data_IF_030527126825
#
_entry.id   IF_030527126825
#
_cell.length_a   1.000
_cell.length_b   1.000
_cell.length_c   1.000
_cell.angle_alpha   90.00
_cell.angle_beta   90.00
_cell.angle_gamma   90.00
#
_symmetry.space_group_name_H-M   'P 1'
#
loop_
_entity.id
_entity.type
_entity.pdbx_description
1 polymer ?
#
# COMPACT_ATOMS: atom_id res chain seq x y z
N UNK A 1 -32.68 -31.51 -4.51
CA UNK A 1 -31.54 -31.09 -4.59
C UNK A 1 -31.62 -30.02 -6.02
N UNK A 2 -31.14 -28.65 -5.49
CA UNK A 2 -31.65 -27.30 -6.23
C UNK A 2 -30.15 -26.54 -6.20
N UNK A 3 -29.08 -26.71 -6.66
CA UNK A 3 -27.83 -26.13 -7.06
C UNK A 3 -27.73 -24.67 -5.76
N UNK A 4 -26.88 -25.10 -4.95
CA UNK A 4 -26.01 -24.18 -3.94
C UNK A 4 -25.18 -23.36 -5.00
N UNK A 5 -25.37 -22.90 -5.98
CA UNK A 5 -24.31 -21.79 -6.80
C UNK A 5 -23.75 -20.94 -5.93
N UNK A 6 -22.38 -20.77 -5.56
CA UNK A 6 -21.80 -20.27 -5.44
C UNK A 6 -22.61 -18.89 -4.36
N UNK A 7 -22.79 -18.91 -2.88
CA UNK A 7 -21.89 -18.44 -1.89
C UNK A 7 -20.80 -17.63 -1.50
N UNK A 8 -20.07 -17.90 -2.77
CA UNK A 8 -18.33 -17.57 -2.84
C UNK A 8 -18.58 -16.62 -3.23
N UNK A 9 -18.84 -15.32 -2.90
CA UNK A 9 -18.27 -13.68 -3.21
C UNK A 9 -18.97 -12.53 -2.64
N UNK A 10 -19.31 -12.61 -1.84
CA UNK A 10 -20.20 -11.58 -1.14
C UNK A 10 -18.55 -10.67 -0.60
N UNK A 11 -17.80 -9.63 -1.54
CA UNK A 11 -16.66 -9.02 -1.25
C UNK A 11 -17.09 -7.65 -1.22
N UNK A 12 -17.34 -7.07 -0.29
CA UNK A 12 -16.66 -5.85 -0.08
C UNK A 12 -16.05 -5.53 1.10
N UNK A 13 -14.67 -5.97 1.08
CA UNK A 13 -14.13 -4.76 0.91
C UNK A 13 -13.07 -4.92 -0.17
N UNK A 14 -13.13 -3.69 -0.90
CA UNK A 14 -12.53 -3.02 -2.39
C UNK A 14 -12.84 -4.35 -3.36
N UNK A 15 -13.42 -3.89 -4.49
CA UNK A 15 -12.93 -4.27 -5.83
C UNK A 15 -11.31 -4.81 -5.80
N UNK A 16 -10.88 -6.39 -5.89
CA UNK A 16 -9.88 -6.48 -6.07
C UNK A 16 -8.96 -5.04 -6.51
N UNK A 17 -7.65 -4.36 -6.11
CA UNK A 17 -7.49 -3.11 -6.82
C UNK A 17 -6.18 -3.86 -8.14
N UNK A 18 -6.29 -5.07 -7.87
CA UNK A 18 -4.93 -5.98 -8.07
C UNK A 18 -5.49 -6.07 -10.00
N UNK A 19 -6.53 -6.97 -9.92
CA UNK A 19 -7.16 -7.14 -11.50
C UNK A 19 -6.86 -5.57 -12.43
N UNK A 20 -7.78 -4.57 -11.26
CA UNK A 20 -8.07 -3.51 -11.91
C UNK A 20 -6.99 -2.58 -11.95
N UNK A 21 -5.58 -2.37 -10.97
CA UNK A 21 -4.33 -1.78 -11.90
C UNK A 21 -3.87 -2.53 -12.54
N UNK A 22 -4.14 -3.81 -12.69
CA UNK A 22 -3.28 -4.94 -14.07
C UNK A 22 -4.17 -4.13 -14.94
N UNK A 23 -5.36 -3.94 -15.50
CA UNK A 23 -6.02 -3.37 -16.63
C UNK A 23 -5.33 -1.79 -16.75
N UNK A 24 -5.71 -1.29 -15.53
CA UNK A 24 -4.90 -0.15 -16.08
C UNK A 24 -3.45 0.01 -16.55
N UNK A 25 -2.61 -0.89 -16.07
CA UNK A 25 -0.98 -1.07 -16.32
C UNK A 25 -1.15 -1.51 -17.81
N UNK A 26 -2.05 -2.72 -18.14
CA UNK A 26 -2.43 -2.87 -19.44
C UNK A 26 -2.61 -2.37 -20.55
N UNK A 27 -3.41 -1.05 -19.88
CA UNK A 27 -3.73 0.48 -21.04
C UNK A 27 -2.37 1.23 -20.84
N UNK A 28 -1.76 1.58 -19.89
CA UNK A 28 -0.72 2.48 -20.10
C UNK A 28 0.64 1.72 -20.36
N UNK A 29 1.17 0.89 -20.51
CA UNK A 29 1.95 0.27 -21.11
C UNK A 29 2.16 0.07 -22.67
N UNK A 30 1.23 -0.08 -23.30
CA UNK A 30 0.93 -0.19 -24.73
C UNK A 30 1.99 1.63 -24.88
N UNK A 31 1.15 2.52 -24.13
CA UNK A 31 1.28 3.96 -24.36
C UNK A 31 3.08 4.29 -24.25
N UNK A 32 3.87 3.21 -23.19
CA UNK A 32 5.02 3.27 -22.75
C UNK A 32 5.79 3.09 -24.15
N UNK A 33 5.34 2.13 -24.51
CA UNK A 33 5.68 1.37 -26.31
C UNK A 33 5.56 2.39 -27.60
N UNK A 34 4.75 2.59 -27.65
CA UNK A 34 4.40 3.71 -28.62
C UNK A 34 5.79 5.07 -28.68
N UNK A 35 4.55 5.77 -27.30
CA UNK A 35 5.67 7.02 -27.17
C UNK A 35 6.93 6.69 -27.07
N UNK A 36 7.68 6.07 -26.34
CA UNK A 36 8.68 6.17 -25.55
C UNK A 36 9.93 5.20 -26.04
N UNK A 37 9.82 3.72 -26.67
CA UNK A 37 10.43 3.12 -27.17
C UNK A 37 11.18 3.28 -28.41
N UNK A 38 12.56 2.89 -28.09
CA UNK A 38 13.88 3.28 -29.24
C UNK A 38 14.48 4.84 -29.10
N UNK A 39 13.99 5.37 -28.12
CA UNK A 39 14.60 7.04 -27.84
C UNK A 39 15.19 7.58 -26.92
N UNK A 40 16.32 8.04 -26.71
CA UNK A 40 17.04 8.63 -26.23
C UNK A 40 15.96 9.42 -24.89
N UNK A 41 15.54 9.33 -23.68
CA UNK A 41 14.66 9.86 -22.92
C UNK A 41 15.42 11.18 -22.09
N UNK A 42 14.36 12.22 -22.36
CA UNK A 42 14.57 13.49 -21.80
C UNK A 42 13.43 12.97 -20.10
N UNK A 43 13.45 14.33 -19.44
CA UNK A 43 12.98 15.07 -18.84
C UNK A 43 11.70 15.20 -18.93
N UNK A 44 11.51 15.81 -19.82
CA UNK A 44 10.54 16.88 -20.71
C UNK A 44 9.62 15.58 -20.95
N UNK A 45 10.00 13.87 -21.68
CA UNK A 45 9.46 12.98 -22.05
C UNK A 45 8.57 12.43 -20.69
N UNK A 46 9.58 12.20 -19.75
CA UNK A 46 8.97 11.93 -18.40
C UNK A 46 7.95 12.63 -17.74
N UNK A 47 7.69 14.09 -18.02
CA UNK A 47 6.80 14.46 -17.76
C UNK A 47 5.51 14.68 -18.50
N UNK A 48 5.64 14.37 -19.68
CA UNK A 48 4.63 14.13 -20.88
C UNK A 48 3.97 13.02 -20.63
N UNK A 49 4.71 12.19 -20.67
CA UNK A 49 4.01 11.06 -20.04
C UNK A 49 3.25 10.31 -18.85
N UNK A 50 3.86 11.52 -17.76
CA UNK A 50 3.42 11.58 -16.57
C UNK A 50 1.60 11.81 -16.44
N UNK A 51 1.94 12.75 -17.36
CA UNK A 51 0.61 13.52 -17.62
C UNK A 51 -0.24 12.91 -18.16
N UNK A 52 -0.14 12.18 -18.87
CA UNK A 52 -0.47 11.45 -20.14
C UNK A 52 -1.56 10.16 -19.10
N UNK A 53 -0.45 9.41 -18.12
CA UNK A 53 -0.65 8.48 -17.21
C UNK A 53 -1.89 8.71 -15.99
N UNK A 54 -1.50 10.01 -15.73
CA UNK A 54 -2.54 10.79 -14.71
C UNK A 54 -4.04 10.86 -15.27
N UNK A 55 -4.23 11.36 -16.85
CA UNK A 55 -5.49 11.28 -17.27
C UNK A 55 -6.00 10.26 -18.05
N UNK A 56 -4.77 9.38 -18.25
CA UNK A 56 -5.97 8.21 -18.81
C UNK A 56 -5.90 7.05 -17.18
N UNK A 57 -5.15 7.09 -16.98
CA UNK A 57 -5.96 6.12 -15.27
C UNK A 57 -6.96 6.74 -14.80
N UNK A 58 -7.19 7.76 -14.65
CA UNK A 58 -8.28 8.81 -14.09
C UNK A 58 -9.58 8.26 -14.43
N UNK A 59 -9.42 8.44 -15.68
CA UNK A 59 -10.48 8.05 -16.63
C UNK A 59 -10.61 6.36 -16.75
N UNK A 60 -10.18 5.24 -16.90
CA UNK A 60 -10.36 4.01 -16.86
C UNK A 60 -10.88 3.96 -15.20
N UNK A 61 -10.19 4.40 -14.61
CA UNK A 61 -10.45 3.84 -13.16
C UNK A 61 -12.15 4.55 -12.76
N UNK A 62 -12.40 5.59 -13.20
CA UNK A 62 -13.54 5.61 -12.77
C UNK A 62 -14.56 5.16 -13.86
N UNK A 63 -14.40 4.89 -14.73
CA UNK A 63 -15.28 4.09 -16.11
C UNK A 63 -15.45 2.77 -14.90
N UNK A 64 -14.87 2.36 -14.45
CA UNK A 64 -14.66 0.66 -14.00
C UNK A 64 -15.63 0.75 -12.57
N UNK A 65 -14.87 1.59 -11.74
CA UNK A 65 -15.79 2.31 -10.61
C UNK A 65 -17.13 2.17 -10.41
N UNK A 66 -17.14 2.83 -11.31
CA UNK A 66 -19.05 3.18 -11.65
C UNK A 66 -19.70 2.09 -12.39
N UNK A 67 -18.84 1.04 -13.26
CA UNK A 67 -19.87 0.22 -13.42
C UNK A 67 -19.63 -0.84 -12.02
N UNK A 68 -19.02 -1.09 -11.46
CA UNK A 68 -18.97 -1.90 -10.45
C UNK A 68 -19.33 -1.67 -9.41
N UNK A 69 -19.72 -0.24 -8.72
CA UNK A 69 -20.71 0.67 -7.83
C UNK A 69 -22.43 0.42 -8.43
N UNK A 70 -22.58 0.63 -9.54
CA UNK A 70 -23.81 0.35 -10.37
C UNK A 70 -24.31 -0.88 -10.05
N UNK A 71 -23.46 -1.60 -10.86
CA UNK A 71 -24.19 -3.22 -10.77
C UNK A 71 -24.14 -3.56 -9.38
N UNK A 72 -23.36 -3.62 -8.06
CA UNK A 72 -23.54 -3.64 -6.56
C UNK A 72 -24.72 -3.00 -6.27
N UNK A 73 -25.00 -2.16 -6.86
CA UNK A 73 -26.18 -0.62 -6.22
C UNK A 73 -27.23 -1.35 -6.35
N UNK A 74 -27.54 -2.02 -7.71
CA UNK A 74 -28.92 -2.59 -8.37
C UNK A 74 -28.78 -3.62 -7.92
N UNK A 75 -27.85 -4.75 -7.09
CA UNK A 75 -28.08 -5.83 -6.73
C UNK A 75 -28.22 -5.45 -5.39
N UNK A 76 -28.59 -4.48 -4.04
CA UNK A 76 -29.13 -4.37 -3.22
C UNK A 76 -27.84 -4.90 -2.10
N UNK A 77 -26.80 -5.22 -2.72
CA UNK A 77 -25.37 -5.11 -2.04
C UNK A 77 -24.49 -4.30 -1.05
N UNK A 78 -24.56 -2.92 -1.43
CA UNK A 78 -24.04 -2.02 -1.05
C UNK A 78 -23.73 -1.68 0.60
N UNK A 79 -23.25 -1.54 0.94
CA UNK A 79 -22.82 -1.03 2.51
C UNK A 79 -24.05 -0.37 3.26
N UNK A 80 -24.89 -0.63 4.51
CA UNK A 80 -26.38 -0.05 4.54
C UNK A 80 -25.51 1.26 5.36
N UNK A 81 -24.43 1.24 6.20
CA UNK A 81 -23.91 2.74 6.55
C UNK A 81 -22.85 3.08 5.65
N UNK A 82 -22.93 3.95 5.16
CA UNK A 82 -21.96 4.34 4.23
C UNK A 82 -20.90 6.21 5.23
N UNK A 83 -20.22 6.25 5.03
CA UNK A 83 -19.33 7.77 5.65
C UNK A 83 -19.71 9.05 4.96
N UNK A 84 -20.76 9.81 5.31
CA UNK A 84 -20.59 10.93 4.63
C UNK A 84 -19.86 11.67 4.35
N UNK A 85 -19.77 12.50 3.42
CA UNK A 85 -18.73 13.41 3.15
C UNK A 85 -19.62 14.59 2.62
N UNK A 86 -19.93 15.94 2.69
CA UNK A 86 -20.47 17.14 2.20
C UNK A 86 -19.51 16.93 1.03
N UNK A 87 -18.29 17.27 0.78
CA UNK A 87 -17.17 17.65 0.09
C UNK A 87 -17.32 16.49 -1.50
N UNK A 88 -17.52 15.13 -1.03
CA UNK A 88 -17.79 14.17 -1.71
C UNK A 88 -18.93 14.54 -2.41
N UNK A 89 -19.88 14.86 -1.97
CA UNK A 89 -21.23 15.04 -2.83
C UNK A 89 -21.48 16.51 -3.41
N UNK A 90 -20.34 17.11 -3.69
CA UNK A 90 -20.02 18.52 -4.38
C UNK A 90 -19.36 18.18 -5.52
N UNK A 91 -19.09 16.96 -5.73
CA UNK A 91 -17.98 16.79 -6.89
C UNK A 91 -19.42 15.98 -8.32
N UNK A 92 -18.90 16.59 -9.27
CA UNK A 92 -19.90 15.88 -10.30
C UNK A 92 -20.37 14.32 -10.33
N UNK A 93 -21.65 13.78 -9.84
CA UNK A 93 -22.21 12.73 -10.26
C UNK A 93 -21.94 11.81 -11.66
N UNK A 94 -21.69 12.50 -12.36
CA UNK A 94 -21.45 11.74 -14.02
C UNK A 94 -20.48 11.62 -14.04
N UNK A 95 -20.06 10.55 -15.11
CA UNK A 95 -18.51 9.87 -15.09
C UNK A 95 -17.73 11.01 -15.88
N UNK A 96 -18.21 11.46 -16.96
CA UNK A 96 -17.37 12.24 -17.55
C UNK A 96 -16.87 13.90 -17.12
N UNK A 97 -17.82 14.20 -16.58
CA UNK A 97 -17.27 15.94 -15.91
C UNK A 97 -16.67 15.45 -14.50
N UNK A 98 -16.51 14.39 -13.96
CA UNK A 98 -15.56 13.66 -12.82
C UNK A 98 -14.55 13.79 -13.00
N UNK A 99 -14.40 12.28 -14.08
CA UNK A 99 -13.19 11.87 -14.78
C UNK A 99 -12.29 12.86 -15.54
N UNK A 100 -13.17 14.35 -16.30
CA UNK A 100 -12.30 15.19 -16.69
C UNK A 100 -11.49 15.93 -15.33
N UNK A 101 -12.40 16.50 -14.24
CA UNK A 101 -12.14 16.78 -13.33
C UNK A 101 -10.49 16.10 -12.68
N UNK A 102 -10.88 15.02 -12.37
CA UNK A 102 -9.82 14.26 -11.80
C UNK A 102 -8.98 14.03 -12.65
N UNK A 103 -8.87 13.62 -13.68
CA UNK A 103 -8.22 13.92 -14.83
C UNK A 103 -6.68 14.86 -14.67
N UNK A 104 -7.27 15.73 -14.55
CA UNK A 104 -6.86 17.02 -14.95
C UNK A 104 -6.09 17.22 -13.29
N UNK A 105 -6.17 17.08 -12.45
CA UNK A 105 -6.08 16.48 -10.97
C UNK A 105 -4.75 15.56 -10.92
N UNK A 106 -5.22 15.01 -11.57
CA UNK A 106 -4.46 13.48 -11.65
C UNK A 106 -2.96 14.08 -12.65
N UNK A 107 -3.08 14.33 -13.89
CA UNK A 107 -2.25 14.35 -14.77
C UNK A 107 -1.26 15.71 -13.74
N UNK A 108 -1.30 16.71 -13.62
CA UNK A 108 -0.84 17.57 -12.56
C UNK A 108 -0.44 17.16 -11.54
N UNK A 109 -0.94 16.67 -10.51
CA UNK A 109 -0.22 15.35 -9.28
C UNK A 109 0.90 14.90 -9.67
N UNK A 110 0.90 14.44 -11.28
CA UNK A 110 1.93 12.89 -11.63
C UNK A 110 3.03 13.98 -12.37
N UNK A 111 2.64 15.02 -12.82
CA UNK A 111 4.18 15.84 -13.51
C UNK A 111 4.39 16.15 -12.45
N UNK A 112 3.95 17.10 -10.92
CA UNK A 112 4.39 17.81 -9.81
C UNK A 112 5.39 16.23 -9.35
N UNK A 113 5.13 15.40 -9.30
CA UNK A 113 5.57 13.86 -8.33
C UNK A 113 6.54 13.56 -8.98
N UNK A 114 6.83 13.20 -10.48
CA UNK A 114 7.52 13.24 -11.29
C UNK A 114 8.51 14.09 -11.56
N UNK A 115 8.61 15.42 -11.69
CA UNK A 115 9.43 16.78 -11.58
C UNK A 115 9.77 16.51 -9.95
N UNK A 116 9.27 16.25 -8.68
CA UNK A 116 10.01 16.10 -7.51
C UNK A 116 10.89 14.99 -7.66
N UNK A 117 10.60 14.04 -8.37
CA UNK A 117 11.23 12.65 -7.79
C UNK A 117 12.70 12.83 -9.24
N UNK A 118 12.55 13.45 -9.97
CA UNK A 118 13.46 13.68 -11.35
C UNK A 118 14.70 14.68 -10.72
N UNK A 119 13.89 15.65 -10.21
CA UNK A 119 14.90 16.89 -8.87
C UNK A 119 15.23 16.21 -8.24
N UNK A 120 14.74 15.21 -7.30
CA UNK A 120 15.67 14.68 -6.37
C UNK A 120 16.95 13.56 -6.76
N UNK A 121 16.34 12.83 -7.74
CA UNK A 121 17.29 11.92 -8.66
C UNK A 121 17.83 12.72 -9.76
N UNK A 122 18.99 13.26 -9.69
CA UNK A 122 19.32 13.39 -11.22
C UNK A 122 20.56 12.52 -11.54
N UNK A 123 19.72 11.33 -12.50
CA UNK A 123 20.08 11.03 -13.41
C UNK A 123 21.26 11.23 -14.23
N UNK A 124 22.42 10.09 -14.86
CA UNK A 124 23.21 10.41 -15.85
C UNK A 124 22.96 10.37 -17.83
N UNK A 125 21.70 9.40 -16.94
CA UNK A 125 20.78 8.78 -18.25
C UNK A 125 19.38 7.71 -18.09
N UNK A 126 18.38 8.70 -18.60
CA UNK A 126 17.11 7.79 -18.53
C UNK A 126 17.24 6.49 -20.00
N UNK A 127 17.38 5.38 -18.93
CA UNK A 127 17.06 4.22 -20.01
C UNK A 127 15.65 3.70 -20.35
N UNK A 128 15.45 3.11 -21.54
CA UNK A 128 13.96 2.62 -21.43
C UNK A 128 13.27 2.07 -20.23
N UNK A 129 14.24 0.65 -20.01
CA UNK A 129 13.88 -0.25 -18.57
C UNK A 129 13.65 0.65 -17.34
N UNK A 130 14.29 1.69 -17.30
CA UNK A 130 14.50 2.49 -15.96
C UNK A 130 12.78 3.28 -15.92
N UNK A 131 12.66 3.85 -16.56
CA UNK A 131 11.20 4.50 -17.18
C UNK A 131 9.85 3.48 -17.14
N UNK A 132 10.26 2.32 -17.87
CA UNK A 132 9.04 1.08 -17.44
C UNK A 132 8.63 1.19 -16.11
N UNK A 133 9.72 0.52 -15.37
CA UNK A 133 9.59 0.55 -13.85
C UNK A 133 8.81 0.99 -13.34
N UNK A 134 9.43 2.80 -13.51
CA UNK A 134 8.83 4.09 -12.51
C UNK A 134 7.34 3.73 -13.57
N UNK A 135 6.71 3.70 -14.37
CA UNK A 135 6.03 3.92 -15.31
C UNK A 135 4.57 3.05 -14.45
N UNK A 136 5.16 1.70 -14.27
CA UNK A 136 4.08 0.61 -13.75
C UNK A 136 4.13 0.67 -12.09
N UNK A 137 5.35 1.47 -11.28
CA UNK A 137 4.89 1.85 -9.88
C UNK A 137 4.07 3.13 -9.91
N UNK A 138 4.16 4.23 -10.56
CA UNK A 138 3.31 5.23 -10.33
C UNK A 138 1.82 5.15 -10.98
N UNK A 139 1.58 4.24 -12.14
CA UNK A 139 0.77 4.24 -12.70
C UNK A 139 -0.52 3.17 -11.99
N UNK A 140 0.28 2.34 -11.48
CA UNK A 140 -0.20 0.97 -9.94
C UNK A 140 -0.93 1.47 -8.89
N UNK A 141 -0.05 3.01 -8.09
CA UNK A 141 -0.49 3.90 -6.80
C UNK A 141 -1.33 5.07 -7.23
N UNK A 142 -1.63 5.33 -8.57
CA UNK A 142 -2.21 6.16 -8.61
C UNK A 142 -3.99 5.70 -9.18
N UNK A 143 -3.81 4.50 -9.70
CA UNK A 143 -5.05 3.47 -10.38
C UNK A 143 -5.54 3.38 -8.49
N UNK A 144 -4.92 2.86 -7.57
CA UNK A 144 -5.54 1.96 -6.48
C UNK A 144 -6.28 3.49 -5.64
N UNK A 145 -5.55 4.62 -6.12
CA UNK A 145 -6.15 5.89 -5.25
C UNK A 145 -6.98 6.31 -6.01
N UNK A 146 -7.29 6.55 -7.53
CA UNK A 146 -8.16 7.02 -7.72
C UNK A 146 -9.43 6.09 -7.60
N UNK A 147 -9.52 4.39 -8.04
CA UNK A 147 -9.83 3.56 -7.31
C UNK A 147 -10.74 3.78 -5.70
N UNK A 148 -10.08 3.85 -5.14
CA UNK A 148 -10.60 4.42 -3.85
C UNK A 148 -11.75 5.59 -3.66
N UNK A 149 -11.18 6.72 -4.07
CA UNK A 149 -11.65 7.94 -4.59
C UNK A 149 -12.79 7.49 -5.40
N UNK A 150 -12.93 7.20 -6.48
CA UNK A 150 -14.23 6.44 -7.04
C UNK A 150 -15.70 5.96 -6.72
N UNK A 151 -14.84 4.87 -5.57
CA UNK A 151 -15.94 4.11 -4.96
C UNK A 151 -16.29 4.91 -3.67
N UNK A 152 -16.01 5.87 -2.90
CA UNK A 152 -15.98 6.57 -2.03
C UNK A 152 -17.00 7.76 -2.67
N UNK A 153 -17.09 8.18 -3.69
CA UNK A 153 -17.66 9.16 -4.88
C UNK A 153 -18.89 8.73 -5.07
N UNK A 154 -18.99 7.27 -5.39
CA UNK A 154 -20.30 6.49 -6.62
C UNK A 154 -20.83 6.36 -5.30
N UNK A 155 -20.72 5.91 -3.75
CA UNK A 155 -21.47 5.47 -2.80
C UNK A 155 -22.12 6.48 -2.09
N UNK A 156 -22.11 7.43 -2.04
CA UNK A 156 -22.20 8.54 -1.59
C UNK A 156 -24.21 8.61 -2.20
N UNK A 157 -24.99 8.92 -0.92
CA UNK A 157 -26.44 8.69 -1.26
C UNK A 157 -27.03 10.08 -1.73
N UNK A 158 -26.60 10.92 -2.15
CA UNK A 158 -26.94 11.82 -3.09
C UNK A 158 -26.96 11.27 -4.39
N UNK A 159 -25.81 10.31 -4.71
CA UNK A 159 -26.24 9.53 -6.33
C UNK A 159 -27.58 8.24 -6.18
N UNK A 160 -28.13 8.02 -5.07
CA UNK A 160 -29.02 7.05 -4.63
C UNK A 160 -30.45 7.84 -6.22
N UNK A 161 -31.03 6.54 -6.15
CA UNK A 161 -31.72 6.73 -7.25
C UNK A 161 -33.32 6.32 -6.36
N UNK A 162 -34.33 6.90 -6.55
CA UNK A 162 -35.75 6.26 -5.67
C UNK A 162 -36.37 4.91 -6.24
N UNK A 163 -35.39 3.97 -7.14
CA UNK A 163 -35.86 2.60 -7.34
C UNK A 163 -34.89 2.13 -7.16
N UNK A 164 -33.67 2.68 -6.31
CA UNK A 164 -32.69 1.65 -5.84
C UNK A 164 -33.17 0.49 -4.87
N UNK A 165 -32.48 -0.75 -4.97
CA UNK A 165 -33.11 -1.71 -3.69
C UNK A 165 -32.60 -1.14 -2.43
N UNK A 166 -33.41 -1.81 -1.55
CA UNK A 166 -32.84 -1.15 0.19
C UNK A 166 -31.45 -2.03 0.47
N UNK A 167 -30.33 -1.23 0.81
CA UNK A 167 -28.77 -2.21 0.64
C UNK A 167 -28.68 -2.96 2.03
N UNK A 168 -28.50 -4.05 2.22
CA UNK A 168 -27.68 -4.70 2.97
C UNK A 168 -26.75 -5.40 3.68
N UNK A 169 -25.24 -4.64 2.90
CA UNK A 169 -24.19 -4.70 2.42
C UNK A 169 -23.81 -4.72 3.86
N UNK A 170 -22.94 -5.93 4.74
CA UNK A 170 -22.96 -5.39 6.17
C UNK A 170 -21.43 -5.08 6.62
N UNK A 171 -20.38 -4.65 5.47
CA UNK A 171 -19.13 -3.98 5.42
C UNK A 171 -19.46 -3.20 5.31
N UNK A 172 -18.23 -2.30 6.09
CA UNK A 172 -17.48 -0.74 6.41
C UNK A 172 -17.26 0.21 5.10
N UNK A 173 -17.31 0.87 4.73
CA UNK A 173 -16.58 1.73 3.81
C UNK A 173 -15.57 2.57 4.46
N UNK A 174 -14.53 2.58 4.27
CA UNK A 174 -13.08 3.65 4.65
C UNK A 174 -13.26 4.73 4.21
N UNK A 175 -13.54 6.63 4.72
CA UNK A 175 -13.23 7.33 4.25
C UNK A 175 -11.90 8.11 3.96
N UNK A 176 -11.39 7.82 2.25
CA UNK A 176 -9.87 7.52 2.15
C UNK A 176 -9.45 8.80 1.94
N UNK A 177 -10.22 10.37 2.42
CA UNK A 177 -9.63 11.71 2.28
C UNK A 177 -8.60 11.46 3.59
N UNK A 178 -7.37 12.43 3.76
CA UNK A 178 -6.47 12.44 4.34
C UNK A 178 -7.10 13.20 5.36
N UNK A 179 -6.96 12.71 6.76
CA UNK A 179 -7.18 13.45 8.01
C UNK A 179 -6.31 14.36 8.31
N UNK A 180 -6.29 15.19 9.37
CA UNK A 180 -5.13 16.23 9.79
C UNK A 180 -4.17 15.19 10.66
N UNK A 181 -4.53 14.51 11.66
CA UNK A 181 -3.56 13.72 12.35
C UNK A 181 -3.20 12.94 11.43
N UNK A 182 -3.02 12.47 10.15
CA UNK A 182 -2.30 11.18 9.39
C UNK A 182 -1.32 12.85 9.13
N UNK A 183 -0.99 13.52 8.69
CA UNK A 183 0.08 14.40 8.73
C UNK A 183 0.85 14.72 10.19
N UNK A 184 -0.31 14.90 11.17
CA UNK A 184 0.90 14.75 12.64
C UNK A 184 1.45 13.68 12.90
N UNK A 185 0.41 12.27 12.48
CA UNK A 185 1.38 10.96 12.47
C UNK A 185 2.54 11.13 11.78
N UNK A 186 2.45 11.18 10.70
CA UNK A 186 3.57 11.06 9.68
C UNK A 186 4.82 11.73 9.99
N UNK A 187 4.73 13.22 10.31
CA UNK A 187 5.44 14.13 10.83
C UNK A 187 6.15 13.48 12.40
N UNK A 188 5.79 13.08 13.22
CA UNK A 188 6.31 12.05 14.63
C UNK A 188 6.84 11.02 13.88
N UNK A 189 5.90 9.96 12.92
CA UNK A 189 7.10 8.97 12.80
C UNK A 189 8.29 9.32 11.72
N UNK A 190 8.26 10.31 11.07
CA UNK A 190 9.96 10.78 10.28
C UNK A 190 10.93 10.93 11.26
N UNK A 191 10.53 11.87 12.34
CA UNK A 191 11.07 12.38 13.43
C UNK A 191 11.48 11.25 14.01
N UNK A 192 10.66 10.31 14.98
CA UNK A 192 11.52 9.19 15.94
C UNK A 192 11.79 8.50 14.92
N UNK A 193 12.03 7.79 13.54
CA UNK A 193 12.84 7.16 12.74
C UNK A 193 14.05 8.26 12.44
N UNK A 194 14.42 8.60 12.57
CA UNK A 194 15.13 9.61 12.14
C UNK A 194 15.98 9.24 13.24
N UNK A 195 15.81 9.67 14.75
CA UNK A 195 16.65 9.56 15.77
C UNK A 195 17.00 8.64 16.27
N UNK A 196 16.30 7.39 15.63
CA UNK A 196 16.72 6.05 16.57
C UNK A 196 17.92 5.31 15.23
N UNK A 197 17.65 6.00 13.81
CA UNK A 197 18.60 5.47 12.70
C UNK A 197 20.20 6.10 12.84
N UNK A 198 20.24 7.32 13.80
CA UNK A 198 21.75 8.01 14.38
C UNK A 198 21.85 6.90 15.66
N UNK A 199 21.46 6.51 16.33
CA UNK A 199 21.82 6.08 17.36
C UNK A 199 22.34 4.36 17.21
N UNK A 200 21.08 4.21 16.37
CA UNK A 200 21.60 2.78 16.30
C UNK A 200 22.84 2.65 14.66
N UNK A 201 23.07 3.61 14.09
CA UNK A 201 24.10 3.87 12.67
C UNK A 201 25.31 4.18 13.96
N UNK A 202 25.20 4.83 15.03
CA UNK A 202 26.56 4.97 15.57
C UNK A 202 26.87 4.05 17.04
N UNK A 203 26.21 3.10 16.67
CA UNK A 203 26.45 1.62 17.50
C UNK A 203 27.21 0.57 16.88
N UNK A 204 26.24 0.70 15.35
CA UNK A 204 27.10 -0.56 14.52
C UNK A 204 27.74 -0.20 13.55
N UNK A 205 28.47 1.40 13.66
CA UNK A 205 29.72 2.06 13.04
C UNK A 205 28.97 2.58 11.50
N UNK A 206 27.41 2.70 11.32
CA UNK A 206 26.48 3.54 10.40
C UNK A 206 26.48 4.44 10.15
N UNK A 207 26.86 5.84 11.43
CA UNK A 207 27.18 6.61 11.52
C UNK A 207 28.61 7.45 12.39
N UNK A 208 28.59 8.40 11.48
CA UNK A 208 29.95 8.87 12.07
C UNK A 208 30.06 10.19 12.12
N UNK A 209 30.30 10.66 13.33
CA UNK A 209 30.20 12.31 13.79
C UNK A 209 32.08 13.08 13.29
N UNK A 210 31.86 13.63 12.10
CA UNK A 210 32.92 14.46 11.66
C UNK A 210 32.82 15.74 12.02
N UNK A 211 33.41 16.52 13.23
CA UNK A 211 33.06 17.87 13.49
C UNK A 211 31.90 18.11 13.80
N UNK A 212 31.06 19.00 13.32
CA UNK A 212 29.84 19.48 13.21
C UNK A 212 29.39 18.73 12.58
N UNK A 213 29.60 17.73 10.94
CA UNK A 213 28.97 16.84 10.49
C UNK A 213 28.18 15.32 11.17
N UNK A 214 27.25 15.20 11.05
CA UNK A 214 26.81 13.84 10.89
C UNK A 214 26.55 12.86 9.35
N UNK A 215 27.76 11.98 9.89
CA UNK A 215 27.69 11.47 8.11
C UNK A 215 27.20 10.25 8.49
N UNK A 216 26.04 9.81 7.95
CA UNK A 216 25.58 8.35 7.77
C UNK A 216 26.17 7.60 6.86
N UNK A 217 26.96 6.44 7.25
CA UNK A 217 27.88 5.33 6.20
C UNK A 217 27.07 4.68 5.22
N UNK A 218 25.85 4.61 5.79
CA UNK A 218 24.83 3.20 5.01
C UNK A 218 24.28 4.13 3.36
N UNK A 219 24.76 5.69 3.52
CA UNK A 219 24.58 6.24 2.37
C UNK A 219 25.47 6.27 1.22
N UNK A 220 26.30 5.12 1.09
CA UNK A 220 27.29 4.84 0.23
C UNK A 220 26.96 3.57 -0.28
N UNK A 221 26.99 3.05 -0.89
CA UNK A 221 27.02 1.91 -2.27
C UNK A 221 27.61 0.51 -1.18
N UNK A 222 28.96 0.82 -0.92
CA UNK A 222 29.82 0.40 0.18
C UNK A 222 29.12 0.38 1.23
N UNK A 223 28.44 0.52 1.94
CA UNK A 223 28.11 0.66 3.19
C UNK A 223 26.86 -0.12 3.35
N UNK A 224 26.45 -0.49 2.12
CA UNK A 224 24.71 -0.72 2.21
C UNK A 224 24.00 -2.30 2.62
N UNK A 225 25.09 -3.29 3.04
CA UNK A 225 24.99 -4.40 3.98
C UNK A 225 24.70 -3.86 5.31
N UNK A 226 25.88 -2.69 6.04
CA UNK A 226 25.27 -2.60 7.57
C UNK A 226 23.99 -1.29 7.23
N UNK A 227 23.87 -1.00 6.46
CA UNK A 227 22.30 -0.02 6.21
C UNK A 227 21.30 -0.67 6.43
N UNK A 228 21.24 -2.15 5.54
CA UNK A 228 19.89 -2.86 5.74
C UNK A 228 19.95 -3.84 7.09
N UNK A 229 21.03 -4.33 7.26
CA UNK A 229 21.21 -4.68 8.78
C UNK A 229 20.29 -4.10 9.89
N UNK A 230 21.25 -2.69 9.73
CA UNK A 230 20.66 -1.48 10.82
C UNK A 230 19.02 -1.22 10.49
N UNK A 231 18.70 -0.97 9.50
CA UNK A 231 17.33 -1.10 9.41
C UNK A 231 16.27 -1.82 9.87
N UNK A 232 16.88 -3.22 9.36
CA UNK A 232 16.22 -4.59 9.27
C UNK A 232 15.88 -4.64 11.08
N UNK A 233 16.73 -4.06 11.84
CA UNK A 233 16.95 -4.21 13.28
C UNK A 233 15.65 -3.56 13.88
N UNK A 234 15.90 -2.08 13.27
CA UNK A 234 14.96 -0.62 13.39
C UNK A 234 13.58 -1.64 12.82
N UNK A 235 13.16 -2.01 11.99
CA UNK A 235 12.00 -2.46 11.91
C UNK A 235 11.50 -3.33 12.31
N UNK A 236 12.44 -4.15 12.68
CA UNK A 236 12.00 -5.19 13.61
C UNK A 236 11.31 -5.08 14.68
N UNK A 237 11.64 -4.20 15.62
CA UNK A 237 11.97 -3.70 17.08
C UNK A 237 10.87 -3.26 17.03
N UNK A 238 10.90 -1.75 15.73
CA UNK A 238 9.63 -0.48 16.50
C UNK A 238 8.44 -0.14 15.38
N UNK A 239 8.36 -1.67 14.60
CA UNK A 239 7.75 -1.54 13.60
C UNK A 239 6.76 -2.94 13.55
N UNK A 240 7.60 -4.22 13.49
CA UNK A 240 7.23 -5.58 13.03
C UNK A 240 6.86 -6.03 14.74
N UNK A 241 7.69 -6.01 15.99
CA UNK A 241 6.74 -6.48 17.17
C UNK A 241 5.48 -5.50 17.41
N UNK A 242 5.28 -4.19 17.52
CA UNK A 242 3.88 -3.14 18.27
C UNK A 242 3.01 -3.51 17.11
N UNK A 243 3.00 -4.13 16.10
CA UNK A 243 2.04 -4.59 14.99
C UNK A 243 1.25 -5.56 15.38
N UNK A 244 2.34 -6.96 15.34
CA UNK A 244 2.47 -8.05 15.79
C UNK A 244 1.38 -8.16 17.14
N UNK A 245 1.88 -7.51 17.93
CA UNK A 245 1.00 -6.97 19.64
C UNK A 245 -0.71 -6.49 19.45
N UNK A 246 -0.07 -5.64 18.47
CA UNK A 246 -1.63 -5.17 18.52
C UNK A 246 -2.80 -6.37 17.68
N UNK A 247 -2.29 -6.73 16.50
CA UNK A 247 -3.36 -7.86 15.94
C UNK A 247 -3.55 -9.53 16.78
N UNK A 248 -2.18 -9.32 17.80
CA UNK A 248 -2.56 -10.43 18.70
C UNK A 248 -3.75 -10.39 19.63
N UNK A 249 -3.91 -8.62 20.14
CA UNK A 249 -4.93 -7.76 21.26
C UNK A 249 -5.83 -7.68 20.52
N UNK A 250 -6.44 -7.44 19.39
CA UNK A 250 -7.75 -7.69 18.45
C UNK A 250 -8.11 -9.07 18.48
N UNK A 251 -7.30 -10.19 18.27
CA UNK A 251 -7.36 -11.57 18.17
C UNK A 251 -7.87 -11.91 19.38
N UNK A 252 -7.73 -11.74 20.68
CA UNK A 252 -7.85 -12.16 21.91
C UNK A 252 -9.41 -11.51 22.35
N UNK A 253 -9.71 -9.99 21.81
CA UNK A 253 -10.71 -9.83 21.55
C UNK A 253 -11.86 -9.75 21.15
N UNK A 254 -11.78 -11.23 20.19
CA UNK A 254 -12.77 -11.33 19.40
C UNK A 254 -13.02 -10.88 18.02
N UNK A 255 -12.07 -9.76 17.56
CA UNK A 255 -12.22 -8.63 16.92
C UNK A 255 -11.80 -9.16 15.24
N UNK A 256 -11.47 -10.74 15.35
CA UNK A 256 -10.86 -11.08 13.67
C UNK A 256 -11.71 -11.96 13.51
N UNK A 257 -12.48 -12.05 12.34
CA UNK A 257 -13.19 -12.99 11.38
C UNK A 257 -12.34 -14.25 11.71
N UNK A 258 -12.87 -16.02 11.89
CA UNK A 258 -12.10 -16.79 11.97
C UNK A 258 -12.06 -17.59 10.74
N UNK A 259 -10.56 -18.35 10.94
CA UNK A 259 -9.89 -18.97 9.98
C UNK A 259 -10.81 -19.53 8.71
N UNK A 260 -10.97 -19.86 7.82
CA UNK A 260 -12.22 -20.74 7.13
C UNK A 260 -11.71 -22.09 6.67
N UNK A 261 -9.78 -22.31 6.78
CA UNK A 261 -9.24 -23.51 7.02
C UNK A 261 -7.93 -23.23 7.44
N UNK A 262 -7.40 -24.69 8.37
CA UNK A 262 -6.47 -24.37 8.96
C UNK A 262 -5.13 -24.54 8.00
N UNK A 263 -3.80 -23.99 8.14
CA UNK A 263 -2.97 -23.96 7.57
C UNK A 263 -1.54 -24.25 8.13
N UNK A 264 -1.06 -25.48 7.96
CA UNK A 264 -0.10 -26.16 8.92
C UNK A 264 1.59 -25.18 8.69
N UNK A 265 1.70 -24.56 7.93
CA UNK A 265 2.68 -23.45 7.89
C UNK A 265 2.78 -22.17 8.06
N UNK A 266 1.57 -22.09 8.90
CA UNK A 266 1.19 -20.59 9.61
C UNK A 266 0.56 -21.27 10.96
N UNK A 267 -0.08 -22.23 11.42
CA UNK A 267 0.39 -22.79 12.82
C UNK A 267 1.75 -23.10 13.16
N UNK A 268 2.33 -23.60 12.77
CA UNK A 268 3.83 -23.50 13.38
C UNK A 268 4.86 -22.20 13.33
N UNK A 269 4.04 -20.85 12.81
CA UNK A 269 4.78 -20.21 13.45
C UNK A 269 5.02 -19.50 15.11
N UNK A 270 5.71 -19.02 16.01
CA UNK A 270 5.37 -18.72 17.27
C UNK A 270 4.07 -17.92 17.39
N UNK A 271 2.85 -18.23 18.65
CA UNK A 271 2.19 -17.29 18.97
C UNK A 271 2.52 -16.15 19.69
N UNK A 272 3.38 -15.94 20.30
CA UNK A 272 4.14 -14.93 20.76
C UNK A 272 4.75 -13.70 19.88
N UNK A 273 4.16 -12.79 20.00
CA UNK A 273 4.56 -11.15 19.24
C UNK A 273 6.02 -11.20 19.22
N UNK A 274 6.69 -11.65 20.82
CA UNK A 274 8.01 -11.70 20.50
C UNK A 274 9.25 -12.73 19.37
N UNK A 275 8.63 -13.57 19.85
CA UNK A 275 8.60 -14.96 18.92
C UNK A 275 8.74 -15.08 17.46
N UNK A 276 7.70 -14.18 16.85
CA UNK A 276 7.19 -14.27 15.38
C UNK A 276 8.27 -13.00 15.46
N UNK A 277 8.62 -11.93 16.10
CA UNK A 277 9.16 -11.20 15.72
C UNK A 277 10.89 -10.77 15.49
N UNK A 278 11.42 -11.78 16.48
CA UNK A 278 12.38 -12.83 16.14
C UNK A 278 12.94 -13.61 14.79
N UNK A 279 11.91 -14.73 14.84
CA UNK A 279 11.63 -15.34 13.46
C UNK A 279 12.03 -14.34 11.64
N UNK A 280 11.38 -12.89 11.81
CA UNK A 280 10.83 -12.33 11.09
C UNK A 280 12.07 -11.17 10.89
N UNK A 281 12.96 -11.48 11.85
CA UNK A 281 14.28 -10.61 11.91
C UNK A 281 15.19 -10.92 10.92
N UNK A 282 16.14 -11.58 10.77
CA UNK A 282 16.73 -12.26 9.67
C UNK A 282 15.64 -11.77 8.33
N UNK A 283 14.85 -12.40 8.05
CA UNK A 283 14.21 -11.83 6.50
C UNK A 283 14.00 -10.87 6.57
N UNK A 284 13.77 -9.72 7.64
CA UNK A 284 13.60 -8.37 7.58
C UNK A 284 14.54 -7.90 7.21
N UNK A 285 16.12 -7.80 7.26
CA UNK A 285 17.27 -7.20 7.00
C UNK A 285 17.81 -8.06 6.10
N UNK A 286 17.61 -9.10 5.49
CA UNK A 286 18.10 -9.28 4.48
C UNK A 286 17.17 -8.72 3.64
N UNK A 287 15.71 -8.47 3.30
CA UNK A 287 15.15 -7.64 2.29
C UNK A 287 15.41 -6.77 2.78
N UNK A 288 15.47 -5.94 3.64
CA UNK A 288 16.21 -4.12 3.51
C UNK A 288 17.35 -4.06 2.97
N UNK A 289 18.29 -5.07 2.83
CA UNK A 289 19.43 -5.22 2.73
C UNK A 289 19.23 -5.24 0.44
N UNK A 290 18.76 -6.06 0.44
CA UNK A 290 18.18 -6.17 -1.05
C UNK A 290 17.40 -5.26 -1.47
N UNK A 291 16.68 -4.17 -0.73
CA UNK A 291 16.00 -3.06 -1.00
C UNK A 291 16.76 -1.71 -1.61
N UNK A 292 17.68 -1.89 -0.74
CA UNK A 292 18.92 -0.57 -0.82
C UNK A 292 19.54 -1.05 -1.98
N UNK A 293 20.01 -2.34 -2.35
CA UNK A 293 21.10 -2.75 -2.79
C UNK A 293 20.24 -2.46 -4.55
N UNK A 294 18.82 -3.17 -4.12
CA UNK A 294 18.05 -3.10 -5.85
C UNK A 294 17.82 -1.30 -6.08
N UNK A 295 17.40 -0.89 -5.17
CA UNK A 295 17.36 0.67 -5.52
C UNK A 295 18.67 1.74 -6.18
N UNK A 296 19.89 1.34 -5.11
CA UNK A 296 21.04 1.88 -5.52
C UNK A 296 21.68 1.35 -7.14
N UNK A 297 21.63 0.53 -7.01
CA UNK A 297 21.63 -0.59 -8.08
C UNK A 297 20.85 -0.16 -9.98
N UNK A 298 19.65 -0.01 -9.48
CA UNK A 298 18.62 0.65 -10.46
C UNK A 298 18.70 1.83 -10.88
N UNK A 299 18.88 2.58 -9.93
CA UNK A 299 19.19 3.90 -10.05
C UNK A 299 20.92 4.69 -10.28
N UNK A 300 21.60 3.42 -10.16
CA UNK A 300 22.59 4.37 -10.52
C UNK A 300 23.58 5.03 -8.98
N UNK A 301 22.98 4.87 -7.65
CA UNK A 301 23.69 5.87 -7.27
C UNK A 301 24.91 5.30 -6.49
N UNK A 302 25.96 6.06 -6.48
CA UNK A 302 26.89 5.49 -5.32
C UNK A 302 26.64 6.27 -4.11
N UNK A 303 26.25 6.77 -4.10
CA UNK A 303 26.00 7.82 -2.65
C UNK A 303 24.49 8.34 -2.70
N UNK A 304 23.89 8.35 -2.05
CA UNK A 304 22.50 9.21 -1.75
C UNK A 304 22.73 9.92 -1.32
N UNK A 305 21.99 11.16 -0.64
CA UNK A 305 21.77 12.06 -0.11
C UNK A 305 20.81 11.88 1.02
N UNK A 306 20.82 12.58 2.79
CA UNK A 306 19.97 12.05 3.68
C UNK A 306 18.36 12.01 3.16
N UNK A 307 18.34 13.08 2.50
CA UNK A 307 16.73 13.09 2.00
C UNK A 307 16.02 11.45 1.40
N UNK A 308 17.38 11.61 0.39
CA UNK A 308 16.70 10.45 -0.29
C UNK A 308 17.14 8.92 0.10
N UNK A 309 17.48 8.56 1.24
CA UNK A 309 17.88 7.68 1.63
C UNK A 309 16.66 7.51 2.92
N UNK A 310 16.01 8.66 3.11
CA UNK A 310 14.92 8.84 4.10
C UNK A 310 13.52 8.56 3.40
N UNK A 311 13.61 8.93 2.62
CA UNK A 311 12.40 8.60 1.49
C UNK A 311 12.24 7.26 1.27
N UNK A 312 13.38 6.54 0.63
CA UNK A 312 13.20 5.25 0.41
C UNK A 312 12.86 4.17 1.43
N UNK A 313 13.33 4.85 2.94
CA UNK A 313 13.30 3.76 3.96
C UNK A 313 11.84 3.82 4.37
N UNK A 314 11.29 4.94 4.01
CA UNK A 314 9.87 5.45 4.79
C UNK A 314 8.83 4.69 3.71
N UNK A 315 9.52 4.58 2.37
CA UNK A 315 8.55 3.89 1.55
C UNK A 315 8.65 1.97 1.70
N UNK A 316 9.77 2.09 1.76
CA UNK A 316 10.02 0.43 2.14
C UNK A 316 9.35 0.11 3.34
N UNK A 317 9.46 0.89 4.57
CA UNK A 317 9.05 0.25 5.75
C UNK A 317 7.31 0.19 5.77
N UNK A 318 6.78 1.58 5.16
CA UNK A 318 5.40 1.08 5.05
C UNK A 318 4.81 -0.29 3.89
N UNK A 319 5.65 -0.24 3.49
CA UNK A 319 5.15 -1.39 1.85
C UNK A 319 5.29 -2.58 3.33
N UNK A 320 6.23 -2.79 4.01
CA UNK A 320 6.22 -3.87 5.09
C UNK A 320 5.81 -4.02 5.89
N UNK A 321 5.19 -2.79 6.39
CA UNK A 321 4.11 -2.87 7.28
C UNK A 321 3.31 -3.58 6.96
N UNK A 322 2.63 -3.27 5.89
CA UNK A 322 1.38 -3.96 4.93
C UNK A 322 1.35 -5.41 4.53
N UNK A 323 2.36 -6.13 4.77
CA UNK A 323 3.02 -7.31 4.98
C UNK A 323 2.92 -8.21 6.01
N UNK A 324 3.52 -7.63 7.19
CA UNK A 324 3.59 -8.04 8.09
C UNK A 324 2.31 -8.00 8.91
N UNK A 325 1.51 -6.97 8.89
CA UNK A 325 0.02 -7.03 9.39
C UNK A 325 -0.41 -8.04 8.59
N UNK A 326 -0.65 -8.45 7.27
CA UNK A 326 -1.38 -9.29 6.54
C UNK A 326 -1.17 -10.50 7.17
N UNK A 327 0.25 -11.01 7.09
CA UNK A 327 0.80 -11.77 8.09
C UNK A 327 0.57 -12.35 9.28
N UNK A 328 0.64 -11.04 10.10
CA UNK A 328 -0.09 -11.20 11.76
C UNK A 328 -1.75 -11.59 11.63
N UNK A 329 -2.47 -10.99 10.98
CA UNK A 329 -3.92 -11.47 10.62
C UNK A 329 -4.10 -12.78 10.22
N UNK A 330 -3.50 -13.03 9.70
CA UNK A 330 -3.68 -14.47 8.83
C UNK A 330 -2.84 -15.45 10.17
N UNK A 331 -1.92 -15.38 10.91
CA UNK A 331 -1.55 -16.34 12.35
C UNK A 331 -2.07 -16.30 12.79
N UNK A 332 -2.97 -15.23 13.75
CA UNK A 332 -3.83 -14.92 14.24
C UNK A 332 -5.19 -15.22 14.38
N UNK A 333 -5.64 -15.52 13.26
CA UNK A 333 -6.77 -16.13 12.93
C UNK A 333 -7.00 -17.50 13.00
N UNK A 334 -5.68 -18.08 12.88
CA UNK A 334 -5.62 -19.57 13.67
C UNK A 334 -5.97 -19.88 14.62
N UNK A 335 -5.45 -18.92 15.99
CA UNK A 335 -5.61 -19.10 17.96
C UNK A 335 -7.10 -19.60 17.45
N UNK A 336 -7.98 -18.43 17.11
CA UNK A 336 -9.19 -18.22 17.53
C UNK A 336 -9.83 -19.76 16.70
N UNK A 337 -9.82 -20.42 15.71
CA UNK A 337 -9.98 -21.64 15.33
C UNK A 337 -9.48 -22.90 15.77
N UNK A 338 -8.35 -23.05 16.83
CA UNK A 338 -7.83 -23.65 17.79
C UNK A 338 -8.80 -23.69 18.83
N UNK A 339 -8.68 -22.32 19.65
CA UNK A 339 -9.80 -22.39 20.80
C UNK A 339 -11.10 -22.84 20.65
N UNK A 340 -11.85 -22.31 19.00
CA UNK A 340 -13.30 -22.77 18.64
C UNK A 340 -13.24 -25.06 19.35
N UNK A 341 -12.06 -24.65 18.32
CA UNK A 341 -12.21 -26.50 18.08
C UNK A 341 -12.03 -27.42 19.87
N UNK A 342 -11.40 -26.72 20.60
CA UNK A 342 -11.24 -27.06 22.09
C UNK A 342 -12.22 -26.65 22.51
N UNK A 343 -12.87 -25.69 22.38
CA UNK A 343 -14.29 -25.56 22.73
C UNK A 343 -15.47 -26.74 22.51
N UNK A 344 -15.22 -27.20 21.39
CA UNK A 344 -16.10 -27.89 20.41
C UNK A 344 -15.52 -29.37 21.17
N UNK A 345 -14.81 -29.57 21.24
CA UNK A 345 -13.88 -31.30 22.31
C UNK A 345 -14.66 -31.07 23.42
N UNK A 346 -14.81 -29.96 24.34
CA UNK A 346 -15.18 -29.76 25.77
C UNK A 346 -16.49 -29.97 25.61
N UNK A 347 -16.99 -29.44 24.69
CA UNK A 347 -18.81 -29.65 24.66
C UNK A 347 -19.25 -31.55 24.54
N UNK A 348 -18.12 -31.98 23.83
CA UNK A 348 -18.68 -33.30 23.14
C UNK A 348 -18.33 -34.42 24.25
N UNK A 349 -18.00 -34.06 25.80
CA UNK A 349 -18.16 -35.12 26.38
C UNK A 349 -19.54 -35.67 26.89
N UNK A 350 -19.44 -37.34 26.63
CA UNK A 350 -20.97 -37.80 26.88
C UNK A 350 -21.77 -37.54 26.08
N UNK A 351 -21.67 -38.57 24.93
CA UNK A 351 -22.86 -39.05 24.35
C UNK A 351 -22.40 -40.91 24.79
#
# INVERSE_FOLDING_TARGET
>A
MKNSMSQSRAELPYLNNLPMALVVCAINLPLAFIFQYGRTLTVDDFLIDAAICGGVTSFVSLAYTRWAVSSRRAGGVLPARVPLSPFMQKLPGGYFPLAVLTGAAGAALMVLVTWALLSFYPETGYTFPRFLVWKIGYSTLLAAKMIEFGIFRYIQPDLARPADPPQKGQQSVINPLPRRDMFSRLYASVTTDFGMNMLLGLLLGGTVIQGDLVMLMGVSRGGMLITGIVLGIIVSLLMVRPTLAAVHQMALAGGLPPAGKPSRLLSALPANPWGLAGILLLPVMVLSSICFWAVMGFFGFETLNFFQFFVIRTAFVKLLSRLVEALAVHRYRQLSLAETKLLNLEVEPHV
#
